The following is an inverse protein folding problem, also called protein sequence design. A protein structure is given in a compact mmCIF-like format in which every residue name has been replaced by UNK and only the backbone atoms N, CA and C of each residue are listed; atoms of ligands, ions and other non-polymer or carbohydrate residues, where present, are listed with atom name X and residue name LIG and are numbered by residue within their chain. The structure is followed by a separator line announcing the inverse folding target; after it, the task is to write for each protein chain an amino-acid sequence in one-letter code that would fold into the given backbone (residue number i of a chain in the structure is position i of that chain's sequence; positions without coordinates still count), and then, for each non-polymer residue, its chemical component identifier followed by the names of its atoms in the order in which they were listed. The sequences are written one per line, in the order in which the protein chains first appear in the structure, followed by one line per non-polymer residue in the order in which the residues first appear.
data_IF_868797407078
#
_entry.id   IF_868797407078
#
_cell.length_a   1.000
_cell.length_b   1.000
_cell.length_c   1.000
_cell.angle_alpha   90.00
_cell.angle_beta   90.00
_cell.angle_gamma   90.00
#
_symmetry.space_group_name_H-M   'P 1'
#
loop_
_entity.id
_entity.type
_entity.pdbx_description
1 polymer ?
#
# COMPACT_ATOMS: atom_id res chain seq x y z
N UNK A 1 -3.05 31.21 43.11
CA UNK A 1 -3.79 31.63 43.42
C UNK A 1 -5.39 31.37 42.45
N UNK A 2 -6.01 30.62 43.64
CA UNK A 2 -7.25 30.57 43.28
C UNK A 2 -8.04 30.29 41.86
N UNK A 3 -8.59 29.18 42.08
CA UNK A 3 -9.97 28.61 43.04
C UNK A 3 -10.71 28.03 42.05
N UNK A 4 -11.44 26.59 42.52
CA UNK A 4 -12.38 25.92 43.06
C UNK A 4 -13.34 26.04 42.68
N UNK A 5 -14.43 25.59 41.81
CA UNK A 5 -15.76 25.32 42.14
C UNK A 5 -16.06 23.73 41.87
N UNK A 6 -16.62 23.46 42.94
CA UNK A 6 -17.24 22.07 43.75
C UNK A 6 -18.73 22.18 43.31
N UNK A 7 -19.21 21.31 42.30
CA UNK A 7 -21.17 21.08 42.59
C UNK A 7 -21.35 19.82 42.60
N UNK A 8 -21.90 19.85 43.62
CA UNK A 8 -22.02 18.64 44.18
C UNK A 8 -24.00 18.24 44.08
N UNK A 9 -24.40 17.23 43.26
CA UNK A 9 -26.22 17.77 43.34
C UNK A 9 -26.75 15.54 43.68
N UNK A 10 -26.53 15.30 44.82
CA UNK A 10 -27.57 14.20 44.90
C UNK A 10 -28.79 14.22 44.94
N UNK A 11 -29.63 13.36 44.59
CA UNK A 11 -31.37 12.93 44.79
C UNK A 11 -31.85 11.56 43.66
N UNK A 12 -31.68 11.28 43.94
CA UNK A 12 -33.19 10.39 45.32
C UNK A 12 -33.35 8.79 44.89
N UNK A 13 -33.78 8.08 45.21
CA UNK A 13 -34.27 6.45 45.42
C UNK A 13 -36.04 6.83 45.30
N UNK A 14 -36.29 6.32 44.23
CA UNK A 14 -37.32 5.61 44.78
C UNK A 14 -38.05 4.25 44.23
N UNK A 15 -38.14 3.62 45.39
CA UNK A 15 -38.93 2.16 45.34
C UNK A 15 -40.50 2.06 45.23
N UNK A 16 -40.76 1.16 44.22
CA UNK A 16 -41.99 1.13 44.16
C UNK A 16 -42.43 -0.33 44.21
N UNK A 17 -42.85 -1.32 45.42
CA UNK A 17 -43.28 -2.10 45.35
C UNK A 17 -44.97 -2.13 44.86
N UNK A 18 -44.77 -3.29 44.08
CA UNK A 18 -46.45 -4.23 43.67
C UNK A 18 -46.58 -4.82 44.06
N UNK A 19 -47.54 -5.00 45.22
CA UNK A 19 -47.86 -6.52 45.89
C UNK A 19 -48.78 -6.94 45.13
N UNK A 20 -48.94 -8.99 45.40
CA UNK A 20 -50.05 -9.96 45.25
C UNK A 20 -51.02 -9.47 44.97
N UNK A 21 -51.78 -9.90 44.08
CA UNK A 21 -53.18 -10.81 44.60
C UNK A 21 -53.53 -12.10 43.95
N UNK A 22 -53.44 -13.42 44.36
CA UNK A 22 -53.55 -14.65 43.69
C UNK A 22 -55.44 -14.34 43.86
N UNK A 23 -56.33 -15.29 43.01
CA UNK A 23 -57.32 -15.81 43.66
C UNK A 23 -57.25 -17.48 43.12
N UNK A 24 -57.94 -18.22 44.00
CA UNK A 24 -57.73 -19.71 44.12
C UNK A 24 -58.54 -20.27 42.40
N UNK A 25 -58.92 -21.48 42.31
CA UNK A 25 -59.29 -22.25 42.44
C UNK A 25 -60.46 -22.70 42.05
N UNK A 26 -61.27 -23.44 40.45
CA UNK A 26 -62.36 -24.19 40.41
C UNK A 26 -62.03 -25.51 39.58
N UNK A 27 -61.85 -26.36 39.78
CA UNK A 27 -61.53 -27.80 39.11
C UNK A 27 -63.03 -28.10 38.12
N UNK A 28 -63.29 -28.43 36.97
CA UNK A 28 -63.52 -29.24 36.11
C UNK A 28 -63.29 -29.83 35.14
N UNK A 29 -62.62 -31.18 35.32
CA UNK A 29 -62.54 -31.96 34.39
C UNK A 29 -63.35 -32.47 32.61
N UNK A 30 -62.87 -31.90 31.86
CA UNK A 30 -62.93 -32.95 30.74
C UNK A 30 -62.25 -33.39 29.96
N UNK A 31 -61.55 -34.65 29.86
CA UNK A 31 -60.43 -34.83 28.85
C UNK A 31 -60.46 -34.46 27.68
N UNK A 32 -59.39 -33.72 27.50
CA UNK A 32 -58.65 -33.58 26.11
C UNK A 32 -57.49 -34.07 25.80
N UNK A 33 -57.67 -35.36 24.74
CA UNK A 33 -56.48 -36.15 24.21
C UNK A 33 -55.01 -34.81 24.09
N UNK A 34 -54.47 -34.97 24.38
CA UNK A 34 -53.06 -33.84 24.28
C UNK A 34 -52.59 -34.82 22.83
N UNK A 35 -52.54 -34.19 21.81
CA UNK A 35 -51.45 -34.61 20.47
C UNK A 35 -50.16 -33.75 20.75
N UNK A 36 -49.59 -34.60 21.22
CA UNK A 36 -47.90 -34.09 21.21
C UNK A 36 -47.52 -33.99 20.07
N UNK A 37 -47.80 -32.74 19.24
CA UNK A 37 -46.71 -31.72 18.92
C UNK A 37 -45.55 -32.15 18.77
N UNK A 38 -45.20 -32.97 18.25
CA UNK A 38 -43.18 -33.25 17.96
C UNK A 38 -42.92 -32.15 17.85
N UNK A 39 -42.30 -31.28 18.38
CA UNK A 39 -41.58 -29.73 18.21
C UNK A 39 -40.49 -30.25 16.93
N UNK A 40 -40.81 -30.71 15.35
CA UNK A 40 -39.93 -30.71 14.67
C UNK A 40 -39.59 -29.83 14.91
N UNK A 41 -37.83 -29.77 15.43
CA UNK A 41 -36.65 -28.86 14.88
C UNK A 41 -36.83 -28.85 13.75
N UNK A 42 -37.01 -27.82 13.51
CA UNK A 42 -36.67 -27.43 11.61
C UNK A 42 -35.48 -27.42 11.33
N UNK A 43 -34.73 -28.76 10.58
CA UNK A 43 -33.30 -28.94 10.32
C UNK A 43 -32.97 -27.55 9.59
N UNK A 44 -31.75 -26.83 10.38
CA UNK A 44 -31.33 -26.14 9.51
C UNK A 44 -30.01 -26.61 7.78
N UNK A 45 -30.63 -27.49 7.73
CA UNK A 45 -30.62 -28.42 6.23
C UNK A 45 -30.86 -27.47 5.22
N UNK A 46 -29.81 -27.08 4.54
CA UNK A 46 -30.13 -25.90 3.21
C UNK A 46 -29.48 -27.11 1.89
N UNK A 47 -30.86 -27.16 1.07
CA UNK A 47 -30.64 -27.93 0.05
C UNK A 47 -30.17 -27.42 -1.41
N UNK A 48 -29.06 -27.94 -2.06
CA UNK A 48 -28.77 -27.46 -2.58
C UNK A 48 -28.17 -28.59 -4.09
N UNK A 49 -28.97 -28.69 -4.95
CA UNK A 49 -28.40 -30.21 -6.33
C UNK A 49 -27.24 -30.17 -6.32
N UNK A 50 -26.33 -31.31 -6.93
CA UNK A 50 -24.86 -31.47 -6.97
C UNK A 50 -24.87 -30.42 -8.35
N UNK A 51 -25.75 -30.14 -9.53
CA UNK A 51 -25.94 -29.58 -10.84
C UNK A 51 -25.56 -28.28 -10.75
N UNK A 52 -26.74 -27.79 -9.29
CA UNK A 52 -26.59 -26.25 -9.09
C UNK A 52 -25.44 -26.09 -8.49
N UNK A 53 -24.44 -26.72 -7.47
CA UNK A 53 -23.49 -27.06 -6.91
C UNK A 53 -22.51 -26.02 -7.66
N UNK A 54 -22.29 -27.50 -9.03
CA UNK A 54 -21.43 -27.36 -10.23
C UNK A 54 -21.67 -25.83 -11.02
N UNK A 55 -22.77 -25.82 -10.98
CA UNK A 55 -22.94 -24.77 -12.08
C UNK A 55 -22.70 -23.22 -11.42
N UNK A 56 -22.72 -23.27 -10.49
CA UNK A 56 -22.70 -22.05 -9.49
C UNK A 56 -21.29 -21.90 -8.75
N UNK A 57 -20.65 -22.95 -9.21
CA UNK A 57 -19.18 -22.76 -8.60
C UNK A 57 -19.06 -22.84 -7.15
N UNK A 58 -19.87 -23.89 -6.48
CA UNK A 58 -19.97 -24.36 -5.19
C UNK A 58 -18.53 -25.24 -5.30
N UNK A 59 -17.81 -25.38 -4.60
CA UNK A 59 -16.86 -26.04 -3.75
C UNK A 59 -16.76 -26.37 -2.62
N UNK A 60 -16.48 -27.54 -2.56
CA UNK A 60 -16.32 -28.36 -0.62
C UNK A 60 -15.18 -29.06 -0.57
N UNK A 61 -14.04 -28.66 0.51
CA UNK A 61 -12.86 -29.73 0.85
C UNK A 61 -13.10 -30.36 2.45
N UNK A 62 -12.66 -31.07 2.44
CA UNK A 62 -11.96 -31.83 3.70
C UNK A 62 -11.25 -30.72 4.93
N UNK A 63 -11.35 -30.40 5.67
CA UNK A 63 -10.87 -29.59 6.77
C UNK A 63 -9.71 -30.67 7.32
N UNK A 64 -8.57 -29.65 6.95
CA UNK A 64 -7.46 -30.82 7.18
C UNK A 64 -6.47 -29.52 8.02
N UNK A 65 -5.59 -29.92 9.15
CA UNK A 65 -5.09 -29.02 9.86
C UNK A 65 -3.19 -28.80 9.00
N UNK A 66 -3.26 -27.53 9.22
CA UNK A 66 -2.07 -26.82 8.42
C UNK A 66 -1.44 -25.90 9.04
N UNK A 67 -0.12 -25.58 8.74
CA UNK A 67 0.47 -24.65 9.37
C UNK A 67 -0.75 -23.52 8.98
N UNK A 68 -0.04 -22.39 9.82
CA UNK A 68 -0.64 -21.18 9.79
C UNK A 68 0.29 -20.37 10.86
N UNK A 69 0.28 -18.70 10.50
CA UNK A 69 1.31 -18.01 10.95
C UNK A 69 0.69 -17.09 11.60
N UNK A 70 1.05 -16.55 12.27
CA UNK A 70 0.72 -15.32 13.28
C UNK A 70 0.36 -14.13 13.02
N UNK A 71 -0.29 -13.64 12.86
CA UNK A 71 -0.73 -12.30 11.81
C UNK A 71 -1.21 -10.81 12.93
N UNK A 72 -0.81 -10.11 12.82
CA UNK A 72 -0.88 -9.11 13.34
C UNK A 72 -1.60 -7.93 12.49
N UNK A 73 -2.81 -7.02 12.10
CA UNK A 73 -3.25 -5.99 11.66
C UNK A 73 -2.96 -4.77 12.05
N UNK A 74 -2.37 -3.66 10.93
CA UNK A 74 -1.73 -2.82 11.04
C UNK A 74 -2.25 -1.85 10.12
N UNK A 75 -2.33 -0.84 10.31
CA UNK A 75 -2.22 0.90 9.09
C UNK A 75 -1.09 0.66 8.58
N UNK A 76 -0.68 0.67 7.18
CA UNK A 76 0.34 1.39 6.43
C UNK A 76 0.70 1.89 5.77
N UNK A 77 1.59 2.48 5.01
CA UNK A 77 1.37 3.39 3.96
C UNK A 77 2.75 3.13 2.90
N UNK A 78 2.41 3.10 1.75
CA UNK A 78 3.40 2.85 0.38
C UNK A 78 4.60 4.21 0.53
N UNK A 79 5.33 4.01 0.49
CA UNK A 79 6.56 5.12 -0.06
C UNK A 79 7.37 4.72 -0.69
N UNK A 80 7.67 5.83 -1.86
CA UNK A 80 8.84 5.63 -2.76
C UNK A 80 10.08 5.25 -1.68
N UNK A 81 10.83 4.30 -2.56
CA UNK A 81 12.41 3.46 -2.11
C UNK A 81 13.21 5.20 -1.98
N UNK A 82 13.93 5.77 -1.00
CA UNK A 82 15.13 6.31 -1.25
C UNK A 82 15.99 6.18 -1.90
N UNK A 83 16.49 4.60 -1.89
CA UNK A 83 17.14 4.45 -3.29
C UNK A 83 17.04 5.24 -4.51
N UNK A 84 15.56 4.99 -4.70
CA UNK A 84 14.95 5.20 -5.90
C UNK A 84 14.63 6.48 -6.28
N UNK A 85 15.13 7.80 -6.02
CA UNK A 85 14.94 8.97 -5.91
C UNK A 85 16.05 9.31 -6.48
N UNK A 86 15.75 10.24 -7.52
CA UNK A 86 16.92 11.09 -7.66
C UNK A 86 16.63 12.68 -7.99
N UNK A 87 17.72 13.78 -7.82
CA UNK A 87 17.43 14.93 -7.73
C UNK A 87 18.21 15.49 -8.80
N UNK A 88 17.31 15.99 -9.32
CA UNK A 88 18.09 17.34 -10.59
C UNK A 88 18.54 18.11 -10.07
N UNK A 89 19.50 19.06 -9.85
CA UNK A 89 20.19 19.62 -9.68
C UNK A 89 21.03 20.81 -10.71
N UNK A 90 20.51 22.26 -10.50
CA UNK A 90 20.97 23.55 -11.60
C UNK A 90 22.93 23.06 -11.94
N UNK A 91 22.81 23.10 -13.43
CA UNK A 91 24.46 22.52 -13.65
C UNK A 91 24.94 24.06 -13.92
N UNK A 92 24.79 24.93 -13.55
CA UNK A 92 25.27 26.57 -13.75
C UNK A 92 24.56 28.05 -12.44
N UNK A 93 25.02 28.20 -12.13
CA UNK A 93 24.32 29.80 -11.50
C UNK A 93 23.04 29.92 -12.51
N UNK A 94 22.13 30.42 -12.17
CA UNK A 94 21.45 31.81 -13.37
C UNK A 94 19.58 31.50 -12.84
N UNK A 95 19.05 32.08 -13.89
CA UNK A 95 17.43 31.88 -13.79
C UNK A 95 17.02 30.65 -13.96
N UNK A 96 16.30 30.03 -13.36
CA UNK A 96 15.51 28.56 -14.13
C UNK A 96 14.58 29.04 -15.19
N UNK A 97 14.67 28.57 -16.40
CA UNK A 97 13.14 28.42 -17.11
C UNK A 97 12.93 26.58 -17.41
N UNK A 98 11.76 26.28 -16.81
CA UNK A 98 11.19 25.21 -16.99
C UNK A 98 10.57 25.18 -18.11
N UNK A 99 10.57 23.73 -18.90
CA UNK A 99 10.26 23.13 -19.90
C UNK A 99 8.62 23.35 -19.69
N UNK A 100 8.42 24.29 -20.91
CA UNK A 100 6.71 24.53 -21.38
C UNK A 100 5.66 22.62 -20.48
N UNK A 101 5.28 23.12 -19.88
CA UNK A 101 3.75 21.98 -19.32
C UNK A 101 4.58 20.73 -18.53
N UNK A 102 5.86 21.39 -18.15
CA UNK A 102 6.64 20.53 -16.73
C UNK A 102 5.48 20.93 -15.42
N UNK A 103 5.24 20.11 -14.64
CA UNK A 103 3.88 19.83 -13.36
C UNK A 103 4.48 18.64 -12.67
N UNK A 104 4.39 18.60 -11.42
CA UNK A 104 4.16 17.27 -11.06
C UNK A 104 3.60 16.05 -10.78
N UNK A 105 3.72 15.19 -10.83
CA UNK A 105 3.06 14.14 -11.63
C UNK A 105 3.54 13.69 -12.79
N UNK A 106 4.26 13.88 -13.37
CA UNK A 106 4.79 13.93 -15.04
C UNK A 106 5.54 12.74 -14.96
N UNK A 107 5.57 11.58 -15.78
CA UNK A 107 6.74 10.63 -16.27
C UNK A 107 7.98 11.29 -16.89
N UNK A 108 9.05 10.96 -16.92
CA UNK A 108 10.36 11.63 -17.41
C UNK A 108 11.10 10.50 -17.65
N UNK A 109 11.75 10.32 -18.81
CA UNK A 109 12.68 9.44 -18.79
C UNK A 109 14.48 10.22 -18.82
N UNK A 110 15.61 9.17 -18.39
CA UNK A 110 16.44 10.24 -17.90
C UNK A 110 17.29 10.59 -19.15
N UNK A 111 17.63 11.35 -19.26
CA UNK A 111 17.87 12.79 -19.94
C UNK A 111 17.23 14.05 -20.39
N UNK A 112 16.08 13.21 -19.88
CA UNK A 112 14.53 14.36 -20.39
C UNK A 112 15.33 15.61 -19.99
N UNK A 113 15.07 16.78 -20.78
CA UNK A 113 15.41 17.86 -20.45
C UNK A 113 14.29 18.98 -19.28
N UNK A 114 14.38 19.36 -18.29
CA UNK A 114 13.38 19.31 -16.81
C UNK A 114 13.52 21.37 -17.12
N UNK A 115 14.71 21.77 -17.43
CA UNK A 115 14.65 23.40 -17.51
C UNK A 115 15.56 23.41 -18.22
N UNK A 116 16.12 24.81 -18.38
CA UNK A 116 17.04 25.97 -18.85
C UNK A 116 17.64 26.58 -17.91
N UNK A 117 18.92 26.61 -17.01
CA UNK A 117 19.36 27.84 -16.82
C UNK A 117 20.40 29.04 -16.90
N UNK A 118 19.92 30.28 -17.07
CA UNK A 118 20.64 31.16 -17.89
C UNK A 118 20.78 32.69 -16.82
N UNK A 119 22.01 32.97 -16.95
CA UNK A 119 22.87 34.09 -16.57
C UNK A 119 23.06 35.16 -17.35
N UNK A 120 22.08 35.06 -18.67
CA UNK A 120 22.19 35.88 -19.99
C UNK A 120 22.13 37.40 -19.34
N UNK A 121 21.16 37.78 -18.40
CA UNK A 121 20.58 38.59 -18.22
C UNK A 121 20.91 39.47 -16.36
N UNK A 122 22.01 38.68 -16.27
CA UNK A 122 22.96 38.75 -14.65
C UNK A 122 23.80 39.71 -14.89
N UNK A 123 24.11 40.85 -14.16
CA UNK A 123 25.35 41.00 -13.35
C UNK A 123 26.56 40.42 -13.13
N UNK A 124 27.73 40.29 -14.53
CA UNK A 124 28.50 39.11 -14.47
C UNK A 124 28.85 38.73 -15.88
N UNK A 125 27.40 38.26 -16.02
CA UNK A 125 27.43 38.19 -18.03
C UNK A 125 26.78 36.42 -17.89
N UNK A 126 26.52 35.76 -19.19
CA UNK A 126 26.66 34.33 -19.54
C UNK A 126 28.15 33.91 -19.41
N UNK A 127 28.70 33.27 -18.27
CA UNK A 127 30.19 32.87 -17.97
C UNK A 127 30.17 31.50 -19.55
N UNK A 128 29.12 30.99 -20.04
CA UNK A 128 29.18 29.96 -21.02
C UNK A 128 29.26 30.69 -22.76
N UNK A 129 28.95 31.82 -22.41
CA UNK A 129 28.65 32.44 -23.68
C UNK A 129 30.35 33.34 -23.77
N UNK A 130 30.56 33.71 -22.63
CA UNK A 130 31.87 34.39 -22.70
C UNK A 130 33.10 33.55 -22.74
N UNK A 131 32.89 32.10 -22.37
CA UNK A 131 34.00 30.72 -22.51
C UNK A 131 33.54 30.80 -24.23
N UNK A 132 32.35 30.45 -24.77
CA UNK A 132 32.57 30.69 -26.42
C UNK A 132 33.11 31.48 -27.21
N UNK A 133 33.21 32.60 -26.67
CA UNK A 133 33.70 34.02 -27.33
C UNK A 133 35.68 33.40 -27.17
N UNK A 134 35.95 33.72 -26.03
CA UNK A 134 36.92 32.91 -25.95
C UNK A 134 38.08 31.67 -26.44
N UNK A 135 36.88 30.83 -26.72
CA UNK A 135 37.44 29.48 -27.43
C UNK A 135 37.56 30.02 -29.07
N UNK A 136 36.69 30.61 -29.37
CA UNK A 136 36.61 31.12 -30.78
C UNK A 136 37.75 32.08 -31.48
N UNK A 137 37.95 33.06 -30.22
CA UNK A 137 39.12 33.88 -30.64
C UNK A 137 40.33 32.96 -30.81
N UNK A 138 40.72 32.10 -29.62
CA UNK A 138 41.75 31.27 -29.24
C UNK A 138 42.26 30.28 -30.67
N UNK A 139 41.16 29.63 -31.60
CA UNK A 139 41.04 29.01 -32.38
C UNK A 139 41.34 29.79 -33.37
N UNK A 140 40.71 30.92 -33.65
CA UNK A 140 40.84 31.60 -34.94
C UNK A 140 42.71 31.69 -34.75
N UNK A 141 43.03 32.16 -33.78
CA UNK A 141 44.91 32.52 -33.57
C UNK A 141 45.57 31.74 -33.58
N UNK A 142 44.76 30.01 -33.34
CA UNK A 142 45.78 28.70 -33.40
C UNK A 142 46.03 28.78 -34.75
N UNK A 143 44.56 27.96 -35.72
CA UNK A 143 44.75 28.15 -37.28
C UNK A 143 45.49 29.31 -37.49
N UNK A 144 45.86 30.88 -37.73
CA UNK A 144 46.38 31.69 -37.96
C UNK A 144 48.00 31.24 -37.46
N UNK A 145 48.45 30.78 -36.75
CA UNK A 145 49.94 30.59 -36.60
C UNK A 145 50.52 29.25 -36.67
N UNK A 146 49.58 27.96 -36.72
CA UNK A 146 49.87 27.08 -37.28
C UNK A 146 50.56 26.61 -38.56
N UNK A 147 50.01 27.36 -39.66
CA UNK A 147 50.92 27.35 -40.94
C UNK A 147 51.81 27.66 -41.05
N UNK A 148 52.37 28.90 -40.03
CA UNK A 148 53.46 29.82 -40.04
C UNK A 148 54.11 29.88 -39.80
N UNK A 149 54.18 28.22 -38.62
CA UNK A 149 54.86 27.36 -37.89
C UNK A 149 55.62 26.24 -38.50
N UNK A 150 54.60 25.88 -39.72
CA UNK A 150 55.01 24.55 -40.30
C UNK A 150 55.96 25.30 -41.30
N UNK A 151 56.26 26.22 -42.09
CA UNK A 151 56.69 26.86 -42.73
C UNK A 151 57.73 28.33 -41.85
N UNK A 152 58.18 27.30 -40.53
CA UNK A 152 59.15 28.07 -39.85
C UNK A 152 59.37 29.52 -39.79
N UNK A 153 58.43 30.67 -40.18
CA UNK A 153 58.00 31.75 -39.84
C UNK A 153 57.92 32.35 -38.62
N UNK A 154 57.29 31.11 -37.60
CA UNK A 154 57.08 31.80 -36.29
C UNK A 154 58.40 30.93 -35.47
N UNK A 155 58.62 30.84 -34.70
CA UNK A 155 58.88 29.74 -33.24
C UNK A 155 58.47 29.14 -32.44
N UNK A 156 58.59 27.74 -32.28
CA UNK A 156 58.19 26.66 -31.58
C UNK A 156 57.67 27.03 -30.16
N UNK A 157 58.49 28.23 -30.16
CA UNK A 157 57.79 28.61 -28.10
C UNK A 157 56.35 29.39 -28.77
N UNK A 158 56.56 30.41 -29.70
CA UNK A 158 54.95 31.20 -29.88
C UNK A 158 53.98 30.12 -30.27
N UNK A 159 54.14 28.96 -31.35
CA UNK A 159 53.45 28.07 -31.52
C UNK A 159 53.09 27.46 -30.50
N UNK A 160 54.11 27.50 -29.18
CA UNK A 160 53.30 26.33 -28.48
C UNK A 160 52.74 27.25 -27.12
N UNK A 161 52.79 28.52 -27.17
CA UNK A 161 52.19 29.63 -26.06
C UNK A 161 50.54 29.65 -26.91
N UNK A 162 50.32 29.79 -28.15
CA UNK A 162 49.17 29.70 -28.70
C UNK A 162 48.26 28.44 -28.81
N UNK A 163 48.90 27.45 -29.09
CA UNK A 163 48.50 26.04 -28.99
C UNK A 163 48.20 25.70 -27.49
N UNK A 164 48.67 25.85 -26.29
CA UNK A 164 48.44 25.62 -24.98
C UNK A 164 46.95 26.93 -24.81
N UNK A 165 46.95 28.33 -24.89
CA UNK A 165 45.75 29.00 -24.81
C UNK A 165 44.35 28.36 -25.55
N UNK A 166 44.99 28.03 -26.78
CA UNK A 166 43.43 27.07 -27.42
C UNK A 166 42.92 26.00 -26.90
N UNK A 167 43.75 25.47 -26.17
CA UNK A 167 43.53 23.92 -25.35
C UNK A 167 42.65 24.32 -24.22
N UNK A 168 43.77 25.82 -23.31
CA UNK A 168 43.17 26.00 -22.47
C UNK A 168 41.47 26.45 -22.62
N UNK A 169 41.10 27.27 -23.69
CA UNK A 169 40.12 27.85 -23.93
C UNK A 169 38.73 26.39 -24.45
N UNK A 170 39.55 25.79 -25.64
CA UNK A 170 38.48 24.86 -25.70
C UNK A 170 38.14 23.95 -24.58
N UNK A 171 39.06 23.27 -23.58
CA UNK A 171 38.77 22.64 -22.32
C UNK A 171 37.69 23.41 -21.25
N UNK A 172 37.93 24.85 -20.79
CA UNK A 172 36.95 25.65 -20.64
C UNK A 172 35.45 25.41 -21.38
N UNK A 173 35.30 26.18 -22.91
CA UNK A 173 34.31 25.84 -23.46
C UNK A 173 33.37 24.05 -23.49
N UNK A 174 34.34 23.59 -23.04
CA UNK A 174 33.53 21.71 -23.44
C UNK A 174 33.17 21.81 -22.09
N UNK A 175 34.04 22.01 -20.89
CA UNK A 175 33.34 21.88 -19.79
C UNK A 175 31.83 21.99 -19.20
N UNK A 176 31.73 23.27 -20.11
CA UNK A 176 30.41 24.25 -19.90
C UNK A 176 29.10 23.86 -21.23
N UNK A 177 29.77 23.14 -21.96
CA UNK A 177 28.77 22.53 -23.12
C UNK A 177 27.53 22.20 -23.12
N UNK A 178 27.43 21.41 -21.81
CA UNK A 178 26.26 20.43 -21.02
C UNK A 178 25.46 21.78 -19.73
N UNK A 179 26.22 22.62 -19.97
CA UNK A 179 25.91 24.05 -18.54
C UNK A 179 25.02 24.39 -18.73
N UNK A 180 23.99 24.66 -19.09
CA UNK A 180 22.82 25.21 -19.20
C UNK A 180 21.45 24.62 -18.93
N UNK A 181 21.39 23.22 -19.34
CA UNK A 181 19.93 22.17 -19.66
C UNK A 181 20.23 21.62 -17.83
N UNK A 182 19.15 21.44 -17.13
CA UNK A 182 18.92 20.76 -16.31
C UNK A 182 18.23 19.53 -16.63
N UNK A 183 18.62 18.57 -16.59
CA UNK A 183 18.41 17.26 -17.34
C UNK A 183 17.50 16.18 -15.87
N UNK A 184 16.81 15.42 -16.37
CA UNK A 184 16.74 14.14 -15.41
C UNK A 184 17.70 12.50 -15.39
N UNK A 185 18.36 12.77 -14.14
CA UNK A 185 19.26 11.89 -14.06
C UNK A 185 19.09 10.29 -14.53
N UNK A 186 17.67 9.58 -13.84
CA UNK A 186 16.91 8.95 -14.19
C UNK A 186 15.74 9.08 -14.85
N UNK A 187 14.77 7.65 -14.81
CA UNK A 187 13.72 7.50 -15.46
C UNK A 187 12.64 7.70 -14.12
N UNK A 188 11.82 8.25 -13.93
CA UNK A 188 10.48 8.29 -13.43
C UNK A 188 9.39 9.36 -13.25
N UNK A 189 8.67 9.74 -12.34
CA UNK A 189 7.81 10.32 -11.88
C UNK A 189 8.08 11.70 -11.05
N UNK A 190 8.15 13.27 -12.09
CA UNK A 190 8.44 13.84 -11.09
C UNK A 190 7.48 14.31 -9.63
N UNK A 191 7.99 14.11 -8.41
CA UNK A 191 7.41 14.45 -7.27
C UNK A 191 7.30 15.62 -6.58
N UNK A 192 8.21 16.61 -7.15
CA UNK A 192 8.80 18.08 -6.18
C UNK A 192 9.42 18.55 -7.16
N UNK A 193 8.81 19.76 -7.46
CA UNK A 193 9.70 20.89 -7.87
C UNK A 193 10.28 21.79 -6.74
N UNK A 194 10.95 21.97 -6.79
CA UNK A 194 12.09 22.58 -4.97
C UNK A 194 12.03 24.30 -5.39
N UNK A 195 11.73 24.42 -6.58
CA UNK A 195 12.29 25.95 -6.77
C UNK A 195 10.95 26.48 -7.99
N UNK A 196 10.69 27.68 -8.05
CA UNK A 196 9.80 28.01 -8.95
C UNK A 196 10.42 28.48 -10.30
N UNK A 197 9.79 28.45 -11.12
CA UNK A 197 10.00 29.13 -13.09
C UNK A 197 10.61 30.88 -12.93
N UNK A 198 11.57 31.43 -13.37
CA UNK A 198 12.06 32.41 -13.17
C UNK A 198 13.27 32.49 -11.89
N UNK A 199 13.22 31.53 -11.15
CA UNK A 199 13.47 31.69 -9.90
C UNK A 199 15.54 31.63 -10.67
N UNK A 200 15.88 32.19 -9.46
CA UNK A 200 17.48 32.34 -9.25
C UNK A 200 17.80 31.12 -8.60
N UNK A 201 18.54 30.44 -8.94
CA UNK A 201 19.42 29.19 -8.71
C UNK A 201 20.85 28.86 -8.71
N UNK A 202 21.90 28.37 -7.57
CA UNK A 202 23.14 28.87 -7.81
C UNK A 202 23.68 27.47 -8.16
N UNK A 203 24.79 26.92 -8.42
CA UNK A 203 25.51 25.54 -9.13
C UNK A 203 25.21 24.36 -8.03
N UNK A 204 24.40 23.60 -8.48
CA UNK A 204 24.10 22.26 -7.80
C UNK A 204 23.29 22.64 -6.79
N UNK A 205 22.43 23.41 -6.57
CA UNK A 205 20.93 23.42 -6.01
C UNK A 205 19.90 22.98 -6.88
N UNK A 206 19.18 21.90 -5.47
CA UNK A 206 18.45 20.90 -6.47
C UNK A 206 17.20 21.94 -6.74
N UNK A 207 16.57 21.57 -7.91
CA UNK A 207 15.56 21.72 -8.99
C UNK A 207 13.77 20.80 -8.54
N UNK A 208 14.85 19.76 -8.63
CA UNK A 208 13.54 18.96 -8.80
C UNK A 208 14.03 17.40 -8.31
N UNK A 209 12.71 16.70 -7.64
CA UNK A 209 12.76 15.48 -7.21
C UNK A 209 12.16 14.52 -7.97
N UNK A 210 12.80 13.37 -8.43
CA UNK A 210 12.63 12.65 -9.58
C UNK A 210 12.26 10.92 -8.70
N UNK A 211 11.22 10.46 -8.62
CA UNK A 211 10.76 9.27 -7.63
C UNK A 211 11.07 7.63 -8.98
N UNK A 212 11.45 6.92 -9.14
CA UNK A 212 11.46 6.13 -9.49
C UNK A 212 10.30 5.38 -8.86
N UNK A 213 9.38 4.56 -9.51
CA UNK A 213 8.42 3.48 -9.45
C UNK A 213 8.72 1.83 -9.11
N UNK A 214 10.07 1.39 -9.48
CA UNK A 214 10.48 -0.04 -9.62
C UNK A 214 10.88 -0.31 -8.57
N UNK A 215 10.85 0.25 -7.46
CA UNK A 215 11.54 -0.59 -5.79
C UNK A 215 10.23 0.85 -4.72
N UNK A 216 9.49 0.08 -4.30
CA UNK A 216 8.88 0.54 -3.03
C UNK A 216 9.09 -0.05 -2.25
N UNK A 217 8.40 0.52 -1.17
CA UNK A 217 8.60 0.49 0.59
C UNK A 217 7.45 0.35 1.37
N UNK A 218 6.90 -0.73 1.93
CA UNK A 218 6.03 -0.47 2.49
C UNK A 218 6.31 0.29 4.03
N UNK A 219 5.71 0.88 4.29
CA UNK A 219 5.76 1.49 6.22
C UNK A 219 4.90 0.81 6.32
N UNK A 220 4.62 0.17 7.66
CA UNK A 220 3.39 -0.73 8.37
C UNK A 220 4.21 0.07 10.30
N UNK A 221 2.80 0.82 10.78
CA UNK A 221 2.62 1.18 11.75
C UNK A 221 2.48 0.13 12.94
N UNK A 222 3.44 -0.62 13.49
CA UNK A 222 2.96 -1.91 14.39
C UNK A 222 2.62 -0.89 15.64
N UNK A 223 1.66 -1.24 16.50
CA UNK A 223 1.43 -0.68 17.71
C UNK A 223 2.65 -1.06 19.03
N UNK A 224 3.10 -0.37 19.67
CA UNK A 224 3.96 -0.76 20.90
C UNK A 224 3.40 -2.13 22.00
N UNK A 225 2.26 -1.95 21.90
CA UNK A 225 1.75 -2.95 22.85
C UNK A 225 2.34 -4.54 22.09
N UNK A 226 2.28 -4.54 21.15
CA UNK A 226 3.34 -5.82 20.15
C UNK A 226 4.62 -5.90 20.18
N UNK A 227 5.46 -5.14 21.14
CA UNK A 227 6.83 -5.19 20.78
C UNK A 227 7.85 -6.16 20.82
N UNK A 228 6.98 -7.14 21.68
CA UNK A 228 7.37 -8.70 21.54
C UNK A 228 7.01 -9.20 20.42
N UNK A 229 6.31 -9.25 19.49
CA UNK A 229 5.99 -9.90 18.18
C UNK A 229 6.69 -9.22 17.10
N UNK A 230 7.53 -8.27 17.31
CA UNK A 230 8.40 -7.56 15.97
C UNK A 230 9.61 -8.32 15.55
N UNK A 231 10.32 -9.36 16.55
CA UNK A 231 11.40 -10.30 16.14
C UNK A 231 11.36 -11.36 15.13
N UNK A 232 9.51 -11.48 15.53
CA UNK A 232 9.36 -12.71 14.83
C UNK A 232 8.64 -12.51 13.47
N UNK A 233 8.42 -11.32 13.00
CA UNK A 233 7.58 -10.73 11.61
C UNK A 233 8.85 -11.01 10.70
N UNK A 234 8.58 -11.82 9.96
CA UNK A 234 9.24 -12.35 8.89
C UNK A 234 8.50 -11.61 7.24
N UNK A 235 7.51 -11.27 6.78
CA UNK A 235 6.79 -10.53 6.14
C UNK A 235 5.93 -10.06 6.14
N UNK A 236 5.09 -9.71 4.90
CA UNK A 236 3.61 -8.79 5.34
C UNK A 236 2.97 -9.24 4.28
N UNK A 237 1.54 -9.25 4.45
CA UNK A 237 0.35 -8.69 3.05
C UNK A 237 0.02 -7.67 3.43
N UNK A 238 -0.54 -6.61 2.01
CA UNK A 238 -1.52 -5.72 2.61
C UNK A 238 -2.34 -5.49 1.44
N UNK A 239 -3.42 -4.48 1.75
CA UNK A 239 -4.46 -4.50 0.69
C UNK A 239 -4.68 -2.50 0.70
N UNK A 240 -4.25 -2.92 -0.85
CA UNK A 240 -4.66 -0.61 -0.82
C UNK A 240 -6.69 -0.72 -0.46
N UNK A 241 -6.43 0.56 -0.36
CA UNK A 241 -7.77 1.23 -0.05
C UNK A 241 -8.41 1.52 -1.31
N UNK A 242 -8.58 1.34 -2.20
CA UNK A 242 -8.49 0.94 -4.24
C UNK A 242 -8.62 -0.26 -4.67
N UNK A 243 -8.44 -1.00 -3.99
CA UNK A 243 -8.53 -2.85 -4.15
C UNK A 243 -9.17 -4.09 -3.44
N UNK A 244 -9.85 -4.71 -3.36
CA UNK A 244 -10.09 -5.28 -2.52
C UNK A 244 -9.24 -7.00 -2.60
N UNK A 245 -8.22 -6.90 -3.32
CA UNK A 245 -7.20 -7.42 -4.02
C UNK A 245 -5.95 -7.53 -2.37
N UNK A 246 -5.99 -8.82 -1.59
CA UNK A 246 -4.78 -8.82 -0.96
C UNK A 246 -3.25 -8.86 -1.54
N UNK A 247 -2.37 -8.57 -1.64
CA UNK A 247 -1.37 -8.88 -2.43
C UNK A 247 -0.23 -9.00 -1.35
N UNK A 248 0.47 -10.45 -1.84
CA UNK A 248 1.40 -11.16 -0.94
C UNK A 248 2.76 -10.42 -0.98
N UNK A 249 3.72 -9.80 -0.32
CA UNK A 249 5.09 -8.97 -0.29
C UNK A 249 6.20 -10.25 -1.27
N UNK A 250 5.70 -11.62 -0.64
CA UNK A 250 6.56 -12.48 -1.00
C UNK A 250 6.25 -12.63 -2.56
N UNK A 251 5.26 -12.78 -3.32
CA UNK A 251 4.87 -12.63 -4.95
C UNK A 251 5.55 -10.85 -5.66
N UNK A 252 6.00 -10.32 -4.60
CA UNK A 252 6.71 -8.92 -4.99
C UNK A 252 7.98 -8.91 -4.65
N UNK A 253 8.75 -10.36 -4.64
CA UNK A 253 9.82 -10.46 -3.83
C UNK A 253 10.56 -9.21 -2.94
N UNK A 254 9.42 -9.26 -1.66
CA UNK A 254 9.71 -8.15 -0.65
C UNK A 254 10.35 -8.34 0.73
N UNK A 255 11.27 -7.85 0.82
CA UNK A 255 12.07 -8.43 1.87
C UNK A 255 11.90 -6.74 2.89
N UNK A 256 12.09 -7.52 4.39
CA UNK A 256 12.13 -7.02 5.52
C UNK A 256 13.64 -5.71 5.43
N UNK A 257 13.32 -4.39 5.78
CA UNK A 257 14.69 -3.81 5.84
C UNK A 257 14.81 -3.73 7.44
N UNK A 258 15.88 -3.30 7.64
CA UNK A 258 16.21 -3.47 9.16
C UNK A 258 16.03 -2.09 10.10
N UNK A 259 14.85 -2.32 10.84
CA UNK A 259 13.81 -1.34 11.40
C UNK A 259 14.58 0.00 12.21
N UNK A 260 16.15 -0.08 12.50
CA UNK A 260 16.78 0.38 14.13
C UNK A 260 17.35 1.21 13.05
N UNK A 261 17.45 2.36 12.37
CA UNK A 261 17.57 4.06 11.99
C UNK A 261 16.79 4.35 11.43
N UNK A 262 15.44 4.32 11.05
CA UNK A 262 14.93 5.38 10.06
C UNK A 262 13.90 6.40 11.22
N UNK A 263 14.11 5.79 12.14
CA UNK A 263 13.31 6.70 13.93
C UNK A 263 13.13 7.90 13.64
N UNK A 264 13.24 8.88 12.59
CA UNK A 264 13.51 10.35 12.80
C UNK A 264 11.91 11.06 12.66
N UNK A 265 10.66 10.27 12.01
CA UNK A 265 9.48 10.87 12.03
C UNK A 265 8.73 9.68 12.78
N UNK A 266 8.69 8.84 14.57
CA UNK A 266 7.63 7.90 14.76
C UNK A 266 6.39 8.95 15.11
N UNK A 267 5.55 8.19 14.94
CA UNK A 267 4.10 8.89 15.61
C UNK A 267 4.30 8.48 16.74
N UNK A 268 3.90 8.74 18.07
CA UNK A 268 4.05 8.07 19.53
C UNK A 268 3.27 7.08 19.61
N UNK A 269 3.83 5.96 20.29
CA UNK A 269 3.01 4.83 20.37
C UNK A 269 2.95 3.93 19.33
N UNK A 270 3.84 4.01 18.20
CA UNK A 270 4.07 3.15 16.73
C UNK A 270 5.32 2.88 16.67
N UNK A 271 5.81 1.75 16.13
CA UNK A 271 6.90 1.67 15.71
C UNK A 271 6.90 1.09 14.34
N UNK A 272 7.68 1.91 13.51
CA UNK A 272 7.57 1.96 12.16
C UNK A 272 8.11 0.02 11.85
N UNK A 273 8.09 -0.04 10.93
CA UNK A 273 8.43 -1.37 10.03
C UNK A 273 8.64 -1.68 8.61
N UNK A 274 9.66 -1.63 7.71
CA UNK A 274 9.61 -1.25 6.50
C UNK A 274 10.26 -2.71 6.10
N UNK A 275 9.21 -2.61 4.57
CA UNK A 275 9.70 -3.64 3.35
C UNK A 275 9.83 -3.44 2.64
N UNK A 276 11.51 -3.34 1.69
CA UNK A 276 11.56 -3.36 0.63
C UNK A 276 10.54 -3.78 -0.44
N UNK A 277 10.22 -3.77 -1.89
CA UNK A 277 9.56 -4.72 -2.66
C UNK A 277 9.56 -4.19 -4.34
N UNK A 278 9.66 -5.06 -5.06
CA UNK A 278 9.48 -4.73 -6.44
C UNK A 278 8.02 -4.67 -6.71
N UNK A 279 8.01 -3.21 -7.58
CA UNK A 279 6.44 -2.60 -7.94
C UNK A 279 6.33 -3.24 -9.60
N UNK A 280 5.48 -3.97 -9.96
CA UNK A 280 4.92 -4.30 -10.68
C UNK A 280 3.75 -3.70 -11.68
N UNK A 281 3.62 -2.24 -11.14
CA UNK A 281 2.73 -1.11 -11.68
C UNK A 281 1.25 -1.51 -11.06
N UNK A 282 0.98 -2.22 -10.39
CA UNK A 282 -0.24 -2.65 -9.60
C UNK A 282 -0.64 -1.28 -8.35
N UNK A 283 0.75 -1.24 -7.80
CA UNK A 283 0.84 -0.33 -6.58
C UNK A 283 1.28 0.68 -6.54
N UNK A 284 0.03 1.50 -6.30
CA UNK A 284 0.15 3.53 -6.11
C UNK A 284 1.42 3.70 -5.10
N UNK A 285 2.32 4.42 -5.47
CA UNK A 285 2.76 5.27 -4.19
C UNK A 285 2.29 6.65 -3.67
N UNK A 286 2.28 6.42 -2.14
CA UNK A 286 1.46 7.31 -0.83
C UNK A 286 0.26 7.26 -0.96
N UNK A 287 -0.02 5.28 -1.23
CA UNK A 287 -1.19 5.01 -0.90
C UNK A 287 -1.19 3.87 0.37
N UNK A 288 -2.03 4.84 1.09
CA UNK A 288 -2.68 4.10 2.52
C UNK A 288 -3.28 2.46 2.16
N UNK A 289 -2.57 1.62 3.15
CA UNK A 289 -3.12 0.14 2.92
C UNK A 289 -2.91 -0.64 4.30
N UNK A 290 -3.65 -1.13 4.45
CA UNK A 290 -3.89 -2.33 5.51
C UNK A 290 -3.18 -3.26 5.61
N UNK A 291 -2.28 -3.81 6.29
CA UNK A 291 -1.04 -4.72 6.64
C UNK A 291 -1.01 -5.60 7.66
N UNK A 292 -0.97 -7.06 6.99
CA UNK A 292 -1.22 -7.99 7.50
C UNK A 292 0.15 -8.82 8.23
N UNK A 293 0.74 -8.49 8.92
CA UNK A 293 2.10 -8.36 9.50
C UNK A 293 2.10 -9.98 9.63
N UNK A 294 2.93 -10.89 9.36
CA UNK A 294 3.20 -12.17 9.80
C UNK A 294 4.25 -12.76 10.06
N UNK A 295 4.19 -13.11 11.27
CA UNK A 295 4.81 -13.39 12.70
C UNK A 295 5.50 -15.07 12.66
N UNK A 296 5.28 -15.58 13.45
CA UNK A 296 5.82 -16.96 13.89
C UNK A 296 4.82 -18.15 13.08
N UNK A 297 5.50 -19.21 12.83
CA UNK A 297 4.57 -20.33 11.83
C UNK A 297 4.08 -20.96 13.48
N UNK A 298 2.35 -21.55 13.58
CA UNK A 298 2.22 -21.95 14.67
C UNK A 298 1.56 -23.58 13.35
N UNK A 299 1.38 -24.69 14.20
CA UNK A 299 1.09 -25.99 14.00
C UNK A 299 -0.33 -26.57 14.21
N UNK A 300 -0.52 -27.01 13.50
CA UNK A 300 -2.17 -28.03 13.49
C UNK A 300 -3.09 -26.87 13.56
N UNK A 301 -3.10 -25.65 12.86
CA UNK A 301 -4.58 -24.47 12.68
C UNK A 301 -5.50 -25.52 11.52
N UNK A 302 -6.69 -25.32 11.74
CA UNK A 302 -7.81 -24.86 10.83
C UNK A 302 -7.88 -23.60 10.06
N UNK A 303 -7.72 -23.91 8.78
CA UNK A 303 -7.60 -22.50 8.21
C UNK A 303 -8.83 -22.72 6.72
N UNK A 304 -9.27 -21.72 6.50
CA UNK A 304 -9.91 -21.50 5.47
C UNK A 304 -9.63 -20.35 4.58
N UNK A 305 -10.27 -20.28 3.45
CA UNK A 305 -10.26 -19.01 2.62
C UNK A 305 -11.16 -17.66 3.11
N UNK A 306 -10.93 -16.28 3.30
CA UNK A 306 -11.83 -15.74 3.90
C UNK A 306 -13.14 -15.75 3.07
N UNK A 307 -13.35 -16.28 1.29
CA UNK A 307 -14.38 -16.20 0.95
C UNK A 307 -15.31 -16.99 1.38
N UNK A 308 -14.92 -18.66 1.97
CA UNK A 308 -15.58 -19.56 2.69
C UNK A 308 -16.53 -19.26 3.51
N UNK A 309 -16.12 -18.30 4.34
CA UNK A 309 -16.62 -16.79 5.66
C UNK A 309 -17.64 -16.28 4.62
N UNK A 310 -18.92 -16.48 5.79
CA UNK A 310 -19.82 -15.45 5.36
C UNK A 310 -20.11 -14.82 7.29
N UNK A 311 -20.79 -13.88 6.81
CA UNK A 311 -21.10 -12.34 8.31
C UNK A 311 -22.68 -12.56 8.07
N UNK A 312 -23.17 -12.60 9.77
CA UNK A 312 -24.82 -12.31 9.19
C UNK A 312 -24.43 -11.69 11.17
N UNK A 313 -24.79 -10.35 11.40
CA UNK A 313 -25.55 -9.85 12.31
C UNK A 313 -24.12 -9.71 13.30
N UNK A 314 -22.89 -9.83 12.60
CA UNK A 314 -21.72 -9.94 13.16
C UNK A 314 -20.89 -10.97 14.01
N UNK A 315 -21.77 -11.68 13.64
CA UNK A 315 -21.23 -13.66 13.52
C UNK A 315 -20.95 -13.98 12.55
N UNK A 316 -20.07 -15.16 12.22
CA UNK A 316 -19.24 -15.88 11.49
C UNK A 316 -19.75 -16.99 11.18
N UNK A 317 -20.22 -17.58 9.77
CA UNK A 317 -20.30 -19.03 9.45
C UNK A 317 -19.77 -19.39 8.37
N UNK A 318 -19.26 -20.84 8.17
CA UNK A 318 -19.61 -21.94 7.45
C UNK A 318 -20.68 -22.67 7.11
N UNK A 319 -20.05 -22.94 5.60
CA UNK A 319 -21.90 -24.15 5.37
C UNK A 319 -20.53 -25.19 5.18
N UNK A 320 -20.81 -26.12 5.94
CA UNK A 320 -20.44 -27.80 6.40
C UNK A 320 -21.68 -28.11 5.38
N UNK A 321 -20.16 -29.54 4.26
CA UNK A 321 -21.42 -30.31 3.71
C UNK A 321 -21.67 -31.55 4.15
N UNK A 322 -22.55 -31.78 4.41
CA UNK A 322 -23.25 -33.13 5.11
C UNK A 322 -23.68 -34.59 4.29
N UNK A 323 -24.41 -34.34 3.11
CA UNK A 323 -24.22 -34.80 2.17
C UNK A 323 -24.24 -34.65 0.35
N UNK A 324 -24.43 -35.18 -0.68
CA UNK A 324 -24.41 -34.78 -2.13
C UNK A 324 -25.07 -33.39 -2.08
N UNK A 325 -26.24 -33.35 -1.14
CA UNK A 325 -26.78 -32.48 -1.54
C UNK A 325 -27.48 -31.11 -0.48
N UNK A 326 -26.69 -31.59 0.39
CA UNK A 326 -27.56 -31.07 2.08
C UNK A 326 -26.02 -30.77 2.45
N UNK A 327 -26.25 -29.05 2.81
CA UNK A 327 -25.62 -28.61 3.72
C UNK A 327 -25.91 -27.68 5.22
N UNK A 328 -25.02 -27.51 5.83
CA UNK A 328 -25.02 -27.30 7.65
C UNK A 328 -24.52 -25.91 7.69
N UNK A 329 -25.28 -24.39 7.95
CA UNK A 329 -24.73 -23.49 8.57
C UNK A 329 -24.17 -23.46 9.69
N UNK A 330 -22.93 -23.52 9.96
CA UNK A 330 -21.86 -24.14 11.30
C UNK A 330 -21.09 -22.47 11.81
N UNK A 331 -22.14 -22.11 12.95
CA UNK A 331 -21.25 -20.34 13.33
C UNK A 331 -19.84 -21.27 13.52
N UNK A 332 -18.77 -20.25 13.77
CA UNK A 332 -17.23 -20.28 13.73
C UNK A 332 -16.93 -19.03 14.52
N UNK A 333 -15.56 -19.24 15.26
CA UNK A 333 -15.04 -18.13 15.93
C UNK A 333 -13.42 -18.03 14.90
N UNK A 334 -13.33 -16.85 14.53
CA UNK A 334 -12.02 -17.06 14.19
C UNK A 334 -10.78 -16.11 14.60
N UNK A 335 -10.16 -16.69 13.99
CA UNK A 335 -8.47 -15.79 15.12
C UNK A 335 -7.82 -15.02 14.02
N UNK A 336 -6.91 -15.24 13.86
CA UNK A 336 -5.71 -14.80 13.00
C UNK A 336 -6.01 -14.56 11.19
N UNK A 337 -6.12 -13.62 10.86
CA UNK A 337 -5.94 -13.48 9.28
C UNK A 337 -5.12 -13.07 8.28
N UNK A 338 -4.22 -13.66 7.56
CA UNK A 338 -3.47 -13.55 6.73
C UNK A 338 -4.05 -11.79 5.50
N UNK A 339 -5.45 -12.07 5.36
CA UNK A 339 -5.95 -11.40 4.54
C UNK A 339 -6.84 -12.30 3.32
N UNK A 340 -6.18 -13.54 3.20
CA UNK A 340 -6.77 -14.22 2.06
C UNK A 340 -7.24 -15.52 2.60
N UNK A 341 -6.78 -16.24 3.57
CA UNK A 341 -7.02 -17.20 4.66
C UNK A 341 -7.40 -16.29 5.89
N UNK A 342 -8.09 -17.13 6.76
CA UNK A 342 -8.52 -16.86 8.26
C UNK A 342 -8.59 -18.37 9.04
N UNK A 343 -7.46 -18.43 10.39
CA UNK A 343 -7.91 -19.32 11.47
C UNK A 343 -9.06 -19.95 12.05
N UNK A 344 -9.61 -20.72 12.06
CA UNK A 344 -10.88 -21.13 12.43
C UNK A 344 -10.29 -21.75 13.97
N UNK A 345 -10.66 -21.20 15.14
CA UNK A 345 -10.70 -21.17 16.87
C UNK A 345 -11.58 -22.51 17.06
N UNK A 346 -12.69 -21.97 16.72
CA UNK A 346 -13.65 -22.92 17.35
C UNK A 346 -15.19 -23.10 16.11
N UNK A 347 -15.77 -24.26 16.21
CA UNK A 347 -16.51 -24.48 15.40
C UNK A 347 -17.09 -25.62 14.11
N UNK A 348 -15.55 -25.79 14.04
CA UNK A 348 -15.39 -27.05 12.98
C UNK A 348 -14.12 -28.40 13.74
N UNK A 349 -14.12 -29.74 12.90
CA UNK A 349 -13.71 -30.55 13.34
C UNK A 349 -13.28 -31.01 12.13
N UNK A 350 -11.79 -31.79 12.98
CA UNK A 350 -11.27 -32.45 11.61
C UNK A 350 -11.83 -32.89 10.26
N UNK A 351 -12.98 -33.23 10.43
CA UNK A 351 -13.81 -34.65 9.69
C UNK A 351 -14.71 -33.35 8.87
N UNK A 352 -15.14 -32.33 8.84
CA UNK A 352 -16.01 -31.34 8.12
C UNK A 352 -14.98 -31.31 6.75
N UNK A 353 -16.70 -31.48 6.09
CA UNK A 353 -15.96 -31.31 4.56
C UNK A 353 -16.84 -29.61 4.68
N UNK A 354 -15.84 -29.33 4.40
CA UNK A 354 -16.27 -27.24 4.16
C UNK A 354 -16.32 -26.92 2.73
N UNK A 355 -17.36 -25.63 2.61
CA UNK A 355 -17.58 -25.28 1.39
C UNK A 355 -16.32 -23.93 1.42
N UNK A 356 -15.52 -24.20 0.52
CA UNK A 356 -14.32 -23.31 0.53
C UNK A 356 -14.40 -22.40 -0.55
N UNK A 357 -15.09 -22.52 -1.66
CA UNK A 357 -15.67 -21.20 -2.37
C UNK A 357 -17.30 -21.66 -2.71
N UNK A 358 -18.06 -20.18 -2.67
CA UNK A 358 -19.41 -20.25 -3.73
C UNK A 358 -20.12 -20.31 -1.93
N UNK A 359 -19.57 -20.06 -0.81
CA UNK A 359 -20.28 -20.12 0.56
C UNK A 359 -21.25 -18.85 0.41
N UNK A 360 -21.47 -17.67 -0.52
CA UNK A 360 -22.62 -17.09 -0.78
C UNK A 360 -23.67 -17.58 -1.02
N UNK A 361 -23.37 -18.46 -2.28
CA UNK A 361 -24.30 -19.05 -2.92
C UNK A 361 -25.53 -19.92 -2.09
N UNK A 362 -24.69 -21.06 -1.41
CA UNK A 362 -25.11 -21.86 -0.19
C UNK A 362 -25.79 -20.84 0.69
N UNK A 363 -25.63 -19.84 0.98
CA UNK A 363 -26.53 -18.57 1.92
C UNK A 363 -27.41 -18.33 1.73
N UNK A 364 -27.70 -17.91 -0.17
CA UNK A 364 -28.65 -17.74 -1.14
C UNK A 364 -29.70 -18.87 -0.85
N UNK A 365 -29.22 -19.94 -1.32
CA UNK A 365 -30.22 -21.03 -1.09
C UNK A 365 -30.74 -21.07 0.21
N UNK A 366 -30.19 -20.77 1.10
CA UNK A 366 -31.25 -20.69 2.80
C UNK A 366 -31.53 -19.69 2.90
N UNK A 367 -31.56 -18.43 2.07
CA UNK A 367 -32.87 -17.73 1.88
C UNK A 367 -34.29 -17.82 1.23
N UNK A 368 -33.83 -18.59 -0.16
CA UNK A 368 -35.20 -19.28 -0.27
C UNK A 368 -35.72 -20.09 -0.51
N UNK A 369 -34.99 -21.48 0.41
CA UNK A 369 -35.52 -22.47 1.28
C UNK A 369 -36.73 -22.08 2.42
N UNK A 370 -36.49 -21.01 2.95
CA UNK A 370 -37.26 -20.39 3.49
C UNK A 370 -38.50 -19.67 3.35
N UNK A 371 -38.71 -19.36 1.65
CA UNK A 371 -40.31 -18.96 1.47
C UNK A 371 -41.21 -20.21 1.45
N UNK A 372 -42.00 -20.64 2.32
CA UNK A 372 -43.37 -21.48 2.34
C UNK A 372 -43.91 -21.34 1.51
N UNK A 373 -43.84 -22.73 0.55
CA UNK A 373 -44.86 -22.69 -0.76
C UNK A 373 -46.24 -22.41 -0.30
N UNK A 374 -46.45 -20.92 -1.27
CA UNK A 374 -48.05 -20.49 -1.20
C UNK A 374 -48.47 -21.54 -1.42
N UNK A 375 -49.39 -21.79 -0.55
CA UNK A 375 -51.10 -22.94 -0.58
C UNK A 375 -51.55 -21.91 -1.65
N UNK A 376 -51.69 -22.54 -2.53
CA UNK A 376 -52.70 -21.53 -3.65
C UNK A 376 -53.85 -22.48 -3.83
N UNK A 377 -54.62 -21.87 -2.92
CA UNK A 377 -55.86 -21.97 -2.94
C UNK A 377 -57.02 -21.43 -4.18
N UNK A 378 -57.22 -22.62 -4.86
CA UNK A 378 -58.19 -22.31 -6.09
C UNK A 378 -59.64 -22.17 -5.51
N UNK A 379 -60.10 -21.48 -6.05
CA UNK A 379 -61.51 -21.09 -5.62
C UNK A 379 -62.50 -20.93 -6.88
#
# INVERSE_FOLDING_TARGET
MNKIFRIVASIATALLYFTSCAPSAQDDGLGHHHHHHGSSEASDEIVLTPADAQRFGVYSQMVKPQEFNEVIKVSGQIVSAPSDQSVVSAPSAGIITFVKGLVTGQKVTAGHVIGNVSAKNMAGGDQIEANRIAYEAAKLEYERVEPLYKEGIVSAKEYNEVKKAYEAAQAAYNGNKSGSKATAVSSGVITQLLVNNGEYVAMGQPIAVISGNETLTLRADLPEKYYNFLPTISTANFRAAYTDEVISLNDLNGRKISSSSLATTVQPGYIPIYFSFNNNGSVVPGAFVEVYLIGATRQNCIVLPMNAITEQQGKFYVYVKLDEECYEKRMVKLGHSNGNEVEILSGLTRRDEVVSRGAIIVKLAEASGAVPEGHSHNH
#
